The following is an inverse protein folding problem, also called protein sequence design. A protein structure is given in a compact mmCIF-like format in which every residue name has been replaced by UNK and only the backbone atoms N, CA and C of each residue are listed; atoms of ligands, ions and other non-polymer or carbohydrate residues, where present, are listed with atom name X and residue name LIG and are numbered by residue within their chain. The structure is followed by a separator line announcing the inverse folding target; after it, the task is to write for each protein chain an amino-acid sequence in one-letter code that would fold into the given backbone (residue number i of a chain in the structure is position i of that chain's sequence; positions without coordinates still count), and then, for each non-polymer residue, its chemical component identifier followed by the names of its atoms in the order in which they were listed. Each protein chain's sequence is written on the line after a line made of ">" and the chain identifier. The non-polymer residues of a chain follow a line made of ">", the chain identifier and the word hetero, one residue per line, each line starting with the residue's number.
data_IF_534812304310
#
_entry.id   IF_534812304310
#
_cell.length_a   1.000
_cell.length_b   1.000
_cell.length_c   1.000
_cell.angle_alpha   90.00
_cell.angle_beta   90.00
_cell.angle_gamma   90.00
#
_symmetry.space_group_name_H-M   'P 1'
#
loop_
_entity.id
_entity.type
_entity.pdbx_description
1 polymer ?
#
# COMPACT_ATOMS: atom_id res chain seq x y z
N UNK A 1 7.85 -6.52 -9.72
CA UNK A 1 6.91 -5.61 -9.52
C UNK A 1 7.16 -3.83 -9.98
N UNK A 2 6.46 -3.88 -11.15
CA UNK A 2 6.30 -1.85 -10.99
C UNK A 2 5.60 -1.21 -9.91
N UNK A 3 6.62 -0.38 -9.73
CA UNK A 3 5.50 0.49 -8.71
C UNK A 3 5.45 1.90 -9.14
N UNK A 4 4.02 2.59 -8.67
CA UNK A 4 3.97 3.47 -9.36
C UNK A 4 3.08 4.77 -8.24
N UNK A 5 3.94 5.90 -8.19
CA UNK A 5 2.85 6.94 -7.42
C UNK A 5 2.18 7.96 -7.56
N UNK A 6 1.21 8.23 -7.54
CA UNK A 6 0.36 9.44 -8.24
C UNK A 6 1.26 10.63 -6.89
N UNK A 7 0.82 11.52 -8.26
CA UNK A 7 1.41 13.32 -7.64
C UNK A 7 1.23 13.73 -6.07
N UNK A 8 -0.23 13.16 -5.51
CA UNK A 8 -0.38 13.27 -4.43
C UNK A 8 0.33 12.27 -3.09
N UNK A 9 0.88 11.23 -3.12
CA UNK A 9 1.30 9.86 -2.92
C UNK A 9 2.65 10.68 -2.48
N UNK A 10 3.88 11.02 -3.79
CA UNK A 10 4.92 11.25 -3.51
C UNK A 10 5.24 12.39 -2.36
N UNK A 11 4.42 13.58 -2.85
CA UNK A 11 4.24 14.54 -1.57
C UNK A 11 3.66 14.39 -0.55
N UNK A 12 3.07 13.49 -0.27
CA UNK A 12 2.89 12.84 1.41
C UNK A 12 3.96 12.09 1.71
N UNK A 13 4.53 11.22 1.22
CA UNK A 13 5.51 10.35 1.50
C UNK A 13 6.76 11.71 1.98
N UNK A 14 7.41 13.02 1.24
CA UNK A 14 7.67 13.81 1.64
C UNK A 14 7.93 14.65 2.62
N UNK A 15 6.72 15.35 2.26
CA UNK A 15 6.31 16.20 3.62
C UNK A 15 6.16 15.55 5.30
N UNK A 16 6.19 13.92 4.90
CA UNK A 16 5.66 13.24 5.90
C UNK A 16 7.29 12.16 6.93
N UNK A 17 8.12 12.58 6.08
CA UNK A 17 9.72 12.13 5.84
C UNK A 17 9.52 10.52 5.78
N UNK A 18 8.65 10.17 5.62
CA UNK A 18 8.43 8.39 5.48
C UNK A 18 9.33 7.93 4.66
N UNK A 19 10.19 6.58 5.46
CA UNK A 19 11.38 5.81 5.00
C UNK A 19 11.08 4.58 4.33
N UNK A 20 9.63 4.52 5.35
CA UNK A 20 9.36 2.84 5.20
C UNK A 20 7.79 2.82 4.64
N UNK A 21 7.35 1.88 3.55
CA UNK A 21 5.78 1.88 3.81
C UNK A 21 5.88 0.03 3.89
N UNK A 22 4.70 -0.55 4.34
CA UNK A 22 4.01 -2.00 4.21
C UNK A 22 3.47 -2.02 3.30
N UNK A 23 2.89 -2.71 2.46
CA UNK A 23 1.51 -2.97 2.25
C UNK A 23 1.15 -4.73 2.18
N UNK A 24 0.40 -4.95 2.95
CA UNK A 24 -0.47 -5.89 3.69
C UNK A 24 -1.71 -6.55 3.07
N UNK A 25 -2.30 -7.58 3.39
CA UNK A 25 -3.80 -7.72 2.97
C UNK A 25 -5.06 -6.85 4.59
N UNK A 26 -5.60 -5.96 3.80
CA UNK A 26 -6.07 -5.33 4.64
C UNK A 26 -7.63 -6.21 5.26
N UNK A 27 -7.86 -6.50 6.35
CA UNK A 27 -9.20 -6.84 7.21
C UNK A 27 -9.96 -5.88 7.61
N UNK A 28 -10.76 -5.49 6.26
CA UNK A 28 -12.21 -5.06 6.15
C UNK A 28 -13.38 -5.93 7.05
N UNK A 29 -12.90 -5.79 8.51
CA UNK A 29 -13.72 -6.60 8.70
C UNK A 29 -13.99 -6.59 10.23
N UNK A 30 -14.79 -5.65 10.80
CA UNK A 30 -15.44 -5.32 11.98
C UNK A 30 -16.96 -5.07 11.56
N UNK A 31 -17.99 -6.21 11.53
CA UNK A 31 -19.25 -6.23 11.26
C UNK A 31 -19.83 -6.08 9.72
N UNK A 32 -19.59 -7.18 8.91
CA UNK A 32 -21.05 -7.59 8.39
C UNK A 32 -20.81 -7.60 6.74
N UNK A 33 -19.43 -7.26 6.12
CA UNK A 33 -19.25 -7.51 5.06
C UNK A 33 -18.12 -8.51 4.30
N UNK A 34 -18.73 -10.06 4.23
CA UNK A 34 -17.75 -10.58 3.73
C UNK A 34 -17.32 -10.29 2.17
N UNK A 35 -16.12 -10.29 1.98
CA UNK A 35 -15.53 -10.50 0.37
C UNK A 35 -14.99 -9.53 0.00
N UNK A 36 -14.38 -8.47 0.28
CA UNK A 36 -13.29 -7.69 -0.45
C UNK A 36 -11.90 -7.53 0.92
N UNK A 37 -11.62 -8.08 0.39
CA UNK A 37 -9.84 -8.08 1.05
C UNK A 37 -9.20 -7.06 0.06
N UNK A 38 -9.21 -5.55 0.64
CA UNK A 38 -8.14 -4.44 -0.31
C UNK A 38 -6.66 -4.41 0.68
N UNK A 39 -6.04 -4.36 -0.34
CA UNK A 39 -4.59 -4.47 0.48
C UNK A 39 -4.50 -2.69 1.33
N UNK A 40 -3.93 -2.88 2.27
CA UNK A 40 -3.77 -2.25 3.55
C UNK A 40 -2.29 -1.47 3.21
N UNK A 41 -2.27 0.33 3.40
CA UNK A 41 -1.07 0.72 3.35
C UNK A 41 -0.42 0.87 4.60
N UNK A 42 0.39 0.19 5.18
CA UNK A 42 0.86 1.04 6.53
C UNK A 42 2.19 1.89 6.75
N UNK A 43 2.73 2.71 7.59
CA UNK A 43 3.91 3.24 7.54
C UNK A 43 4.77 2.66 8.46
N UNK A 44 5.82 2.31 8.02
CA UNK A 44 7.02 1.65 9.05
C UNK A 44 7.15 0.11 8.04
N UNK A 45 8.16 -0.32 9.13
CA UNK A 45 8.48 -1.82 8.63
C UNK A 45 7.45 -2.74 9.45
N UNK A 46 7.27 -4.04 8.84
CA UNK A 46 6.43 -4.70 9.27
C UNK A 46 7.34 -5.79 10.04
N UNK A 47 6.83 -5.84 11.63
CA UNK A 47 6.82 -6.55 12.50
C UNK A 47 7.16 -8.14 12.76
N UNK A 48 6.04 -8.94 11.44
CA UNK A 48 5.82 -10.11 11.48
C UNK A 48 5.51 -10.37 9.87
N UNK A 49 5.78 -11.92 9.47
CA UNK A 49 5.58 -12.18 8.27
C UNK A 49 6.44 -12.54 7.49
N UNK A 50 5.44 -12.44 5.97
CA UNK A 50 6.94 -12.56 4.52
C UNK A 50 6.38 -12.07 3.45
N UNK A 51 7.16 -10.74 3.57
CA UNK A 51 7.36 -9.44 2.10
C UNK A 51 8.36 -9.70 1.90
N UNK A 52 8.44 -9.16 0.28
CA UNK A 52 9.03 -8.98 -0.66
C UNK A 52 9.64 -7.29 -0.60
N UNK A 53 11.01 -6.89 -0.56
CA UNK A 53 11.47 -5.61 -0.28
C UNK A 53 11.86 -4.89 -1.68
N UNK A 54 10.53 -3.82 -1.92
CA UNK A 54 11.48 -3.34 -3.10
C UNK A 54 12.02 -1.37 -2.45
N UNK A 55 12.87 -1.10 -3.62
CA UNK A 55 13.50 -0.04 -2.89
C UNK A 55 13.52 1.28 -4.13
N UNK A 56 12.60 2.28 -3.66
CA UNK A 56 11.90 3.16 -4.91
C UNK A 56 12.45 4.50 -4.10
N UNK A 57 13.83 5.42 -4.49
CA UNK A 57 13.90 6.89 -4.19
C UNK A 57 14.63 6.95 -2.75
N UNK A 58 15.23 5.78 -2.11
CA UNK A 58 15.51 5.69 -0.44
C UNK A 58 14.25 5.69 0.32
N UNK A 59 12.97 4.90 -0.20
CA UNK A 59 11.71 4.72 0.56
C UNK A 59 11.74 2.72 0.08
N UNK A 60 11.69 2.69 1.41
CA UNK A 60 11.70 0.69 1.68
C UNK A 60 10.42 0.71 1.30
N UNK A 61 9.81 -0.12 0.64
CA UNK A 61 8.58 -0.83 0.41
C UNK A 61 8.22 -2.05 0.42
N UNK A 62 7.52 -2.85 1.83
CA UNK A 62 7.59 -4.45 2.28
C UNK A 62 6.03 -4.40 1.46
N UNK A 63 6.19 -5.55 0.71
CA UNK A 63 4.89 -5.96 0.26
C UNK A 63 4.78 -7.47 0.51
N UNK A 64 3.35 -7.93 1.22
CA UNK A 64 3.40 -9.22 1.42
C UNK A 64 3.35 -9.70 0.23
N UNK A 65 4.03 -11.18 0.95
CA UNK A 65 4.27 -12.02 -0.53
C UNK A 65 2.70 -12.95 -1.21
N UNK A 66 1.73 -12.62 -0.19
CA UNK A 66 0.75 -13.33 -0.88
C UNK A 66 -0.20 -12.56 -1.60
N UNK A 67 -0.01 -10.97 -1.48
CA UNK A 67 -0.75 -9.93 -2.70
C UNK A 67 -0.09 -10.44 -4.08
N UNK A 68 -1.22 -10.17 -5.19
CA UNK A 68 -1.07 -9.97 -6.40
C UNK A 68 -1.55 -9.04 -7.11
N UNK A 69 -0.66 -8.23 -7.88
CA UNK A 69 -1.10 -7.23 -8.58
C UNK A 69 -1.48 -7.09 -9.98
N UNK A 70 -2.29 -7.00 -11.10
CA UNK A 70 -2.21 -7.17 -12.32
C UNK A 70 -1.52 -6.39 -12.83
N UNK A 71 -0.63 -7.04 -14.15
CA UNK A 71 0.35 -6.83 -14.71
C UNK A 71 1.76 -6.62 -14.22
N UNK A 72 1.56 -7.15 -12.99
CA UNK A 72 3.09 -7.25 -11.57
C UNK A 72 3.05 -5.13 -11.64
N UNK A 73 2.25 -4.75 -11.41
CA UNK A 73 2.23 -3.14 -11.32
C UNK A 73 1.21 -2.44 -10.29
N UNK A 74 1.92 -1.74 -9.19
CA UNK A 74 0.84 -1.70 -7.93
C UNK A 74 1.06 0.03 -7.91
N UNK A 75 0.21 0.37 -8.04
CA UNK A 75 0.13 1.99 -7.78
C UNK A 75 -0.43 2.66 -6.58
N UNK A 76 0.61 3.81 -5.75
CA UNK A 76 0.63 4.11 -4.65
C UNK A 76 -0.63 5.23 -4.81
N UNK A 77 -1.65 5.20 -4.10
CA UNK A 77 -3.17 6.21 -4.51
C UNK A 77 -2.98 7.03 -3.03
N UNK A 78 -2.74 8.16 -3.16
CA UNK A 78 -3.15 8.66 -1.76
C UNK A 78 -4.51 9.85 -1.72
N UNK A 79 -5.57 9.35 -1.05
CA UNK A 79 -6.76 10.40 -1.30
C UNK A 79 -6.94 11.25 -0.12
N UNK A 80 -6.67 12.50 -0.43
CA UNK A 80 -7.46 13.40 0.42
C UNK A 80 -8.87 14.23 0.02
N UNK A 81 -10.02 13.59 0.99
CA UNK A 81 -11.12 13.33 0.63
C UNK A 81 -12.27 14.04 1.94
N UNK A 82 -12.70 14.77 2.11
CA UNK A 82 -13.15 15.49 3.52
C UNK A 82 -12.52 15.00 4.73
N UNK A 83 -11.09 15.77 5.31
CA UNK A 83 -10.23 15.36 6.65
C UNK A 83 -10.00 14.21 6.02
N UNK A 84 -10.48 13.24 5.79
CA UNK A 84 -9.60 11.55 5.52
C UNK A 84 -8.15 11.78 4.65
N UNK A 85 -7.10 11.64 5.59
CA UNK A 85 -5.68 11.39 4.17
C UNK A 85 -5.62 9.87 4.35
N UNK A 86 -5.70 9.36 3.14
CA UNK A 86 -5.11 7.69 3.56
C UNK A 86 -4.74 7.56 1.98
N UNK A 87 -3.49 6.53 2.42
CA UNK A 87 -2.28 5.61 1.52
C UNK A 87 -3.37 4.70 1.45
N UNK A 88 -3.70 4.33 -0.37
CA UNK A 88 -3.87 3.32 -0.34
C UNK A 88 -3.04 2.60 -1.70
N UNK A 89 -3.18 0.97 -2.16
CA UNK A 89 -2.81 0.92 -2.81
C UNK A 89 -3.69 0.43 -4.12
N UNK A 90 -3.64 0.51 -5.80
CA UNK A 90 -4.60 0.35 -6.74
C UNK A 90 -3.83 -0.89 -7.30
N UNK A 91 -4.70 -1.73 -8.41
CA UNK A 91 -3.86 -2.72 -8.80
C UNK A 91 -3.91 -4.32 -8.62
N UNK A 92 -4.73 -4.25 -7.57
CA UNK A 92 -4.52 -5.63 -6.87
C UNK A 92 -5.13 -6.77 -7.93
N UNK A 93 -4.83 -7.73 -7.81
CA UNK A 93 -5.56 -8.99 -8.59
C UNK A 93 -6.49 -9.72 -7.94
N UNK A 94 -7.86 -9.49 -8.09
CA UNK A 94 -8.99 -10.52 -6.98
C UNK A 94 -9.60 -11.61 -7.67
N UNK A 95 -8.67 -11.72 -8.56
CA UNK A 95 -8.67 -13.05 -9.41
C UNK A 95 -7.82 -14.13 -8.94
#
# INVERSE_FOLDING_TARGET
>A
MKIIFNKGTRKYIEEKNIKALTVDMGLTGCCGVHGIVDPEVKIGVPDVGTYNLYKEDGLDIYVNKTLRFKDDTMTFVFNNFLFTKKLAVDGYDYD
#
